data_IF_729754263949
#
_entry.id   IF_729754263949
#
_cell.length_a   1.000
_cell.length_b   1.000
_cell.length_c   1.000
_cell.angle_alpha   90.00
_cell.angle_beta   90.00
_cell.angle_gamma   90.00
#
_symmetry.space_group_name_H-M   'P 1'
#
loop_
_entity.id
_entity.type
_entity.pdbx_description
1 polymer ?
#
# COMPACT_ATOMS: atom_id res chain seq x y z
N UNK A 1 13.99 3.77 14.65
CA UNK A 1 12.97 3.60 13.48
C UNK A 1 11.62 3.07 13.02
N UNK A 2 11.43 1.61 12.94
CA UNK A 2 10.28 1.02 13.50
C UNK A 2 9.20 1.84 14.07
N UNK A 3 9.45 2.44 15.24
CA UNK A 3 8.73 3.01 16.52
C UNK A 3 8.31 4.03 15.94
N UNK A 4 9.44 4.71 15.70
CA UNK A 4 8.68 5.94 15.18
C UNK A 4 7.89 6.37 13.81
N UNK A 5 7.98 5.28 13.20
CA UNK A 5 7.19 5.29 12.04
C UNK A 5 6.26 5.08 12.37
N UNK A 6 5.66 3.95 13.34
CA UNK A 6 4.30 3.82 13.70
C UNK A 6 3.97 4.61 14.58
N UNK A 7 4.03 5.61 15.58
CA UNK A 7 4.03 6.70 16.08
C UNK A 7 3.26 7.72 14.94
N UNK A 8 4.30 8.08 13.73
CA UNK A 8 4.02 9.07 12.70
C UNK A 8 2.76 8.33 12.10
N UNK A 9 2.50 6.79 11.74
CA UNK A 9 1.14 6.29 11.22
C UNK A 9 0.27 6.46 12.01
N UNK A 10 0.68 6.82 13.44
CA UNK A 10 -0.50 6.48 14.41
C UNK A 10 -0.98 8.15 13.98
N UNK A 11 -0.55 9.35 14.34
CA UNK A 11 -0.70 10.44 14.40
C UNK A 11 -1.07 10.88 12.69
N UNK A 12 -0.51 10.22 11.69
CA UNK A 12 -1.14 10.56 10.37
C UNK A 12 -2.96 10.07 10.11
N UNK A 13 -3.08 8.55 10.91
CA UNK A 13 -4.45 7.90 10.74
C UNK A 13 -5.32 8.83 11.63
N UNK A 14 -5.00 9.19 12.53
CA UNK A 14 -6.09 10.24 13.36
C UNK A 14 -6.72 11.54 13.14
N UNK A 15 -5.13 11.88 12.48
CA UNK A 15 -5.49 13.45 11.29
C UNK A 15 -6.44 13.37 9.97
N UNK A 16 -6.09 11.90 9.50
CA UNK A 16 -6.94 11.62 8.65
C UNK A 16 -8.37 11.24 8.90
N UNK A 17 -8.52 10.43 10.07
CA UNK A 17 -9.87 9.98 10.44
C UNK A 17 -10.67 11.64 10.87
N UNK A 18 -9.68 12.52 11.60
CA UNK A 18 -11.01 13.93 12.24
C UNK A 18 -10.65 14.69 10.92
N UNK A 19 -9.86 14.90 9.94
CA UNK A 19 -10.39 14.95 8.70
C UNK A 19 -11.46 14.66 7.83
N UNK A 20 -11.62 13.54 8.08
CA UNK A 20 -12.88 12.79 6.46
C UNK A 20 -13.60 12.82 7.24
N UNK A 21 -14.08 12.88 8.18
CA UNK A 21 -15.61 12.06 9.41
C UNK A 21 -16.00 13.35 9.95
N UNK A 22 -14.77 14.59 9.60
CA UNK A 22 -15.27 15.83 10.64
C UNK A 22 -15.11 16.72 9.23
N UNK A 23 -14.69 17.48 9.96
CA UNK A 23 -14.02 18.91 8.95
C UNK A 23 -13.65 19.38 7.17
N UNK A 24 -13.73 17.85 6.78
CA UNK A 24 -13.84 17.95 5.12
C UNK A 24 -15.16 17.23 4.86
N UNK A 25 -15.99 16.81 5.84
CA UNK A 25 -17.48 16.96 5.61
C UNK A 25 -18.06 18.29 4.81
N UNK A 26 -18.05 19.56 5.12
CA UNK A 26 -18.20 21.05 4.56
C UNK A 26 -17.38 20.89 3.41
N UNK A 27 -16.15 20.96 3.43
CA UNK A 27 -15.37 20.83 2.21
C UNK A 27 -15.64 19.89 0.73
N UNK A 28 -16.25 18.95 0.99
CA UNK A 28 -16.83 18.12 0.39
C UNK A 28 -18.09 18.29 -0.22
N UNK A 29 -19.08 18.68 0.86
CA UNK A 29 -20.44 19.19 0.15
C UNK A 29 -20.42 20.74 -0.65
N UNK A 30 -18.93 21.65 -0.69
CA UNK A 30 -18.45 22.20 -1.86
C UNK A 30 -18.26 21.49 -3.53
N UNK A 31 -18.26 20.47 -3.46
CA UNK A 31 -17.53 19.72 -4.64
C UNK A 31 -19.18 19.45 -5.30
N UNK A 32 -18.49 19.96 -7.00
CA UNK A 32 -19.70 19.28 -7.56
C UNK A 32 -19.99 17.73 -7.56
N UNK A 33 -20.58 16.85 -8.27
CA UNK A 33 -20.86 15.39 -7.94
C UNK A 33 -19.63 14.51 -8.31
N UNK A 34 -18.62 14.87 -9.36
CA UNK A 34 -17.73 14.24 -9.52
C UNK A 34 -16.45 13.78 -8.68
N UNK A 35 -16.75 15.52 -7.91
CA UNK A 35 -15.36 15.80 -7.15
C UNK A 35 -15.69 15.47 -6.04
N UNK A 36 -16.65 15.21 -5.34
CA UNK A 36 -17.66 14.35 -4.30
C UNK A 36 -16.82 12.64 -4.29
N UNK A 37 -17.36 12.49 -5.20
CA UNK A 37 -16.86 10.52 -6.04
C UNK A 37 -15.32 10.59 -5.89
N UNK A 38 -14.56 11.94 -6.17
CA UNK A 38 -13.33 11.58 -6.43
C UNK A 38 -12.59 11.77 -4.97
N UNK A 39 -13.44 12.17 -3.77
CA UNK A 39 -12.99 12.73 -2.37
C UNK A 39 -13.54 11.33 -1.84
N UNK A 40 -14.17 10.90 -2.07
CA UNK A 40 -14.83 9.20 -1.27
C UNK A 40 -13.40 8.08 -2.00
N UNK A 41 -13.53 8.48 -2.77
CA UNK A 41 -12.40 7.34 -3.90
C UNK A 41 -10.91 7.63 -2.99
N UNK A 42 -10.28 8.51 -3.02
CA UNK A 42 -9.13 9.21 -2.53
C UNK A 42 -8.76 8.96 -0.67
N UNK A 43 -10.16 9.30 -0.37
CA UNK A 43 -9.93 9.14 1.23
C UNK A 43 -9.99 7.59 1.47
N UNK A 44 -10.66 6.51 0.71
CA UNK A 44 -10.40 5.51 1.25
C UNK A 44 -8.85 4.65 0.63
N UNK A 45 -8.78 5.52 -0.05
CA UNK A 45 -7.04 5.20 -0.69
C UNK A 45 -6.18 5.05 0.61
N UNK A 46 -6.26 6.70 1.06
CA UNK A 46 -5.55 6.76 2.37
C UNK A 46 -5.76 5.70 3.43
N UNK A 47 -6.93 5.71 3.96
CA UNK A 47 -7.16 4.80 4.98
C UNK A 47 -6.73 3.41 4.88
N UNK A 48 -7.04 2.66 3.62
CA UNK A 48 -6.69 2.19 3.42
C UNK A 48 -5.04 1.31 3.28
N UNK A 49 -4.23 2.20 2.86
CA UNK A 49 -2.46 2.28 2.84
C UNK A 49 -2.21 2.67 4.14
N UNK A 50 -2.76 3.38 4.81
CA UNK A 50 -2.22 3.83 6.53
C UNK A 50 -2.85 1.99 7.17
N UNK A 51 -4.03 1.56 6.95
CA UNK A 51 -3.88 0.43 7.47
C UNK A 51 -3.07 -0.39 7.35
N UNK A 52 -2.45 -0.56 5.88
CA UNK A 52 -1.21 -1.47 5.31
C UNK A 52 -0.13 -1.37 6.33
N UNK A 53 0.58 -0.02 6.64
CA UNK A 53 1.22 0.41 6.93
C UNK A 53 1.07 0.02 8.84
N UNK A 54 0.29 0.33 9.07
CA UNK A 54 -0.01 -0.26 10.88
C UNK A 54 -0.12 -1.87 10.99
N UNK A 55 -1.23 -2.29 10.12
CA UNK A 55 -0.77 -3.94 10.27
C UNK A 55 0.37 -4.32 9.89
N UNK A 56 1.74 -4.02 9.17
CA UNK A 56 2.74 -4.35 8.81
C UNK A 56 3.51 -4.37 10.15
N UNK A 57 3.50 -2.79 10.50
CA UNK A 57 4.16 -2.39 11.71
C UNK A 57 4.26 -3.06 12.97
N UNK A 58 2.71 -3.32 13.07
CA UNK A 58 2.74 -4.10 14.35
C UNK A 58 3.07 -5.73 14.14
N UNK A 59 2.91 -6.09 13.15
CA UNK A 59 3.64 -7.52 12.84
C UNK A 59 5.15 -7.22 13.36
N UNK A 60 5.87 -6.39 12.90
CA UNK A 60 7.10 -6.46 12.92
C UNK A 60 7.62 -5.88 14.79
N UNK A 61 6.53 -4.99 15.31
CA UNK A 61 6.78 -5.03 17.13
C UNK A 61 6.64 -6.34 17.34
N UNK A 62 5.46 -7.48 16.91
CA UNK A 62 4.96 -8.16 17.82
C UNK A 62 6.71 -9.17 18.01
N UNK A 63 7.27 -9.09 16.56
CA UNK A 63 8.75 -10.09 16.28
C UNK A 63 9.25 -9.83 17.41
N UNK A 64 9.59 -8.12 17.56
CA UNK A 64 10.85 -7.95 17.88
C UNK A 64 10.59 -7.93 19.78
N UNK A 65 9.05 -8.49 20.20
CA UNK A 65 8.87 -8.75 21.24
C UNK A 65 8.75 -10.57 21.39
N UNK A 66 9.30 -11.18 20.94
CA UNK A 66 9.28 -12.38 20.73
C UNK A 66 8.14 -13.06 20.31
N UNK A 67 6.79 -12.44 20.60
CA UNK A 67 5.30 -13.36 19.95
C UNK A 67 5.27 -13.63 18.67
N UNK A 68 6.17 -13.39 17.89
CA UNK A 68 5.90 -13.97 16.40
C UNK A 68 7.75 -14.35 16.23
N UNK A 69 7.87 -15.54 15.61
CA UNK A 69 9.44 -16.09 14.68
C UNK A 69 9.29 -15.39 13.84
N UNK A 70 10.65 -15.52 13.72
CA UNK A 70 10.97 -14.86 12.63
C UNK A 70 10.87 -15.92 11.27
N UNK A 71 10.46 -17.16 11.32
CA UNK A 71 9.98 -18.05 10.00
C UNK A 71 8.54 -17.64 9.97
N UNK A 72 7.66 -17.46 11.13
CA UNK A 72 6.06 -17.06 10.94
C UNK A 72 6.35 -15.68 10.23
N UNK A 73 7.13 -14.75 10.21
CA UNK A 73 6.97 -13.43 10.13
C UNK A 73 7.11 -13.44 8.73
N UNK A 74 8.01 -14.53 7.94
CA UNK A 74 8.04 -14.33 6.43
C UNK A 74 6.74 -15.00 5.64
N UNK A 75 6.07 -15.08 6.31
CA UNK A 75 4.57 -15.29 5.64
C UNK A 75 4.30 -14.53 4.74
N UNK A 76 3.65 -14.42 3.39
CA UNK A 76 2.84 -13.57 2.71
C UNK A 76 2.41 -12.89 3.44
N UNK A 77 1.42 -13.30 4.25
CA UNK A 77 0.34 -12.38 5.24
C UNK A 77 0.85 -11.46 6.07
N UNK A 78 2.06 -11.70 6.08
CA UNK A 78 2.93 -10.58 7.13
C UNK A 78 3.82 -9.25 6.54
N UNK A 79 3.25 -9.70 4.95
CA UNK A 79 3.70 -8.35 4.04
C UNK A 79 2.70 -7.20 4.23
N UNK A 80 3.62 -6.08 3.57
CA UNK A 80 3.07 -4.90 3.65
C UNK A 80 1.91 -4.80 2.27
N UNK A 81 0.92 -4.69 2.66
CA UNK A 81 -0.83 -5.03 1.82
C UNK A 81 -0.18 -3.90 0.27
N UNK A 82 -0.99 -4.78 -0.35
CA UNK A 82 -1.07 -3.44 -1.64
C UNK A 82 -1.93 -2.56 -1.55
N UNK A 83 -1.38 -1.69 -1.82
CA UNK A 83 -2.18 0.07 -1.75
C UNK A 83 -2.08 0.55 -2.63
N UNK A 84 -3.51 1.16 -3.57
CA UNK A 84 -3.91 1.28 -4.92
C UNK A 84 -3.31 3.05 -4.52
N UNK A 85 -2.80 3.17 -5.73
CA UNK A 85 -1.92 4.73 -6.18
C UNK A 85 -3.21 5.89 -6.08
N UNK A 86 -2.55 6.51 -5.81
CA UNK A 86 -3.11 8.18 -5.58
C UNK A 86 -3.21 8.57 -6.84
N UNK A 87 -4.23 9.52 -7.97
CA UNK A 87 -3.61 9.79 -9.31
C UNK A 87 -3.49 11.22 -9.00
N UNK A 88 -2.67 12.05 -9.28
CA UNK A 88 -2.41 13.71 -8.81
C UNK A 88 -3.61 14.37 -9.61
N UNK A 89 -3.98 14.06 -10.96
CA UNK A 89 -4.95 15.11 -11.47
C UNK A 89 -6.91 14.86 -10.17
N UNK A 90 -6.78 13.83 -9.74
CA UNK A 90 -7.76 13.29 -9.00
C UNK A 90 -7.50 14.50 -7.37
N UNK A 91 -5.92 14.44 -7.03
CA UNK A 91 -6.13 14.92 -5.70
C UNK A 91 -5.80 16.66 -5.76
N UNK A 92 -5.66 16.65 -7.33
CA UNK A 92 -5.86 18.38 -7.96
C UNK A 92 -7.14 19.08 -7.64
N UNK A 93 -8.29 17.93 -7.34
CA UNK A 93 -9.68 18.61 -7.25
C UNK A 93 -10.14 18.80 -5.79
N UNK A 94 -9.09 18.17 -5.27
CA UNK A 94 -9.12 18.05 -3.52
C UNK A 94 -9.28 18.95 -3.02
N UNK A 95 -9.73 19.44 -1.92
CA UNK A 95 -9.19 20.68 -0.76
C UNK A 95 -7.43 20.29 -0.33
N UNK A 96 -7.14 21.47 -0.30
CA UNK A 96 -5.55 21.27 0.48
C UNK A 96 -5.32 20.46 1.61
N UNK A 97 -6.19 20.52 2.12
CA UNK A 97 -5.93 20.04 3.51
C UNK A 97 -6.35 18.23 3.11
N UNK A 98 -6.70 17.83 2.13
CA UNK A 98 -6.94 16.41 2.38
C UNK A 98 -6.05 15.39 1.01
N UNK A 99 -5.34 17.29 0.22
CA UNK A 99 -4.26 16.58 -1.07
C UNK A 99 -2.87 16.20 0.34
N UNK A 100 -2.77 17.05 0.97
CA UNK A 100 -1.65 16.72 1.86
C UNK A 100 -1.82 15.39 2.95
N UNK A 101 -2.99 14.96 3.44
CA UNK A 101 -2.86 14.17 3.83
C UNK A 101 -2.81 12.89 3.50
N UNK A 102 -3.19 12.67 2.03
CA UNK A 102 -2.94 11.80 0.65
C UNK A 102 -1.23 11.42 0.22
N UNK A 103 -0.75 12.91 0.33
CA UNK A 103 0.62 12.78 -0.15
C UNK A 103 1.70 12.25 0.92
N UNK A 104 1.45 12.74 1.87
CA UNK A 104 1.66 12.40 3.69
C UNK A 104 1.45 10.69 4.12
N UNK A 105 0.40 9.95 3.27
CA UNK A 105 0.50 8.53 3.37
C UNK A 105 0.86 8.20 2.23
N UNK A 106 1.01 8.54 1.08
CA UNK A 106 2.05 7.99 0.03
C UNK A 106 3.21 7.78 0.58
N UNK A 107 3.91 9.48 0.95
CA UNK A 107 5.07 9.00 1.63
C UNK A 107 5.44 8.35 2.54
N UNK A 108 4.95 7.82 3.34
CA UNK A 108 4.71 7.26 4.84
C UNK A 108 5.15 5.76 4.10
N UNK A 109 4.08 5.33 3.45
CA UNK A 109 3.87 4.05 2.23
C UNK A 109 5.36 3.65 1.57
N UNK A 110 6.06 4.19 0.86
CA UNK A 110 7.03 4.37 0.05
C UNK A 110 8.12 3.82 1.08
N UNK A 111 8.25 4.95 2.07
CA UNK A 111 9.12 4.71 3.18
C UNK A 111 9.18 3.31 4.17
N UNK A 112 7.69 2.65 4.63
CA UNK A 112 7.58 1.20 4.58
C UNK A 112 7.70 0.42 3.68
N UNK A 113 7.43 0.30 2.77
CA UNK A 113 7.79 -0.58 1.63
C UNK A 113 9.20 -0.81 1.24
N UNK A 114 9.90 0.53 1.35
CA UNK A 114 11.60 0.25 1.32
C UNK A 114 11.97 -0.26 2.18
N UNK A 115 11.95 0.08 3.86
CA UNK A 115 12.18 -0.93 4.88
C UNK A 115 11.63 -2.06 4.73
N UNK A 116 10.75 -2.20 4.41
CA UNK A 116 10.36 -3.91 4.44
C UNK A 116 11.41 -4.78 3.19
N UNK A 117 11.68 -4.34 1.94
CA UNK A 117 11.91 -4.67 1.28
C UNK A 117 13.92 -4.87 1.76
N UNK A 118 14.26 -3.67 2.51
CA UNK A 118 15.89 -3.92 3.29
C UNK A 118 15.50 -5.12 3.95
N UNK A 119 14.56 -5.52 4.53
CA UNK A 119 14.63 -6.93 5.26
C UNK A 119 14.22 -7.96 5.13
N UNK A 120 13.39 -8.15 3.87
CA UNK A 120 13.70 -9.28 2.75
C UNK A 120 14.66 -9.72 1.34
N UNK A 121 16.02 -8.90 2.02
CA UNK A 121 17.04 -9.10 1.29
C UNK A 121 17.28 -10.56 1.60
N UNK A 122 17.30 -11.56 0.74
CA UNK A 122 17.54 -12.93 0.90
C UNK A 122 19.36 -12.71 0.71
N UNK A 123 20.00 -13.25 1.77
CA UNK A 123 21.48 -13.33 2.28
C UNK A 123 21.78 -14.29 1.01
N UNK A 124 23.01 -13.98 0.28
CA UNK A 124 23.11 -14.98 -0.89
C UNK A 124 22.29 -15.09 -1.93
N UNK A 125 22.58 -14.76 -3.04
CA UNK A 125 24.03 -15.30 -4.12
C UNK A 125 24.63 -14.04 -5.14
N UNK A 126 26.09 -14.02 -4.58
CA UNK A 126 27.12 -13.59 -5.41
C UNK A 126 27.53 -15.27 -6.56
N UNK A 127 26.64 -14.57 -7.51
CA UNK A 127 27.28 -15.40 -9.10
C UNK A 127 27.40 -14.77 -10.14
N UNK A 128 28.38 -14.35 -10.01
CA UNK A 128 28.74 -13.78 -11.67
C UNK A 128 28.51 -14.75 -12.73
N UNK A 129 27.75 -14.33 -13.89
CA UNK A 129 27.42 -15.03 -14.99
C UNK A 129 26.14 -15.00 -15.41
N UNK A 130 26.09 -14.13 -16.51
CA UNK A 130 24.80 -15.07 -17.81
C UNK A 130 23.23 -14.52 -17.85
N UNK A 131 22.96 -13.58 -18.89
CA UNK A 131 21.90 -13.63 -19.23
C UNK A 131 21.57 -14.77 -19.69
N UNK A 132 20.90 -15.67 -19.09
CA UNK A 132 19.51 -16.78 -20.17
C UNK A 132 19.18 -17.38 -19.27
N UNK A 133 17.40 -16.91 -19.46
CA UNK A 133 16.80 -17.76 -19.62
C UNK A 133 15.25 -17.31 -19.22
N UNK A 134 15.10 -16.51 -19.91
CA UNK A 134 13.22 -16.63 -20.40
C UNK A 134 12.31 -17.19 -20.94
N UNK A 135 12.52 -18.53 -20.34
CA UNK A 135 12.03 -19.80 -21.09
C UNK A 135 10.67 -20.39 -20.26
N UNK A 136 9.44 -19.95 -21.04
CA UNK A 136 8.14 -20.78 -20.10
C UNK A 136 7.78 -20.32 -18.59
N UNK A 137 6.81 -19.60 -19.07
CA UNK A 137 5.59 -19.69 -18.09
C UNK A 137 4.43 -19.52 -19.06
N UNK A 138 3.80 -20.04 -19.71
CA UNK A 138 2.07 -20.16 -20.28
C UNK A 138 1.23 -19.71 -19.02
N UNK A 139 0.72 -18.62 -19.57
CA UNK A 139 0.04 -17.71 -18.50
C UNK A 139 -1.36 -18.53 -18.82
N UNK A 140 -2.26 -18.38 -17.98
CA UNK A 140 -3.49 -19.08 -17.46
C UNK A 140 -4.91 -18.63 -18.85
N UNK A 141 -4.36 -17.34 -19.75
CA UNK A 141 -5.10 -16.98 -20.56
C UNK A 141 -4.61 -17.50 -21.98
N UNK A 142 -3.54 -17.59 -22.03
CA UNK A 142 -3.15 -18.91 -23.61
C UNK A 142 -3.72 -20.02 -23.38
N UNK A 143 -3.65 -20.54 -22.17
CA UNK A 143 -4.41 -22.05 -22.07
C UNK A 143 -6.16 -22.27 -22.44
N UNK A 144 -6.57 -21.24 -21.90
CA UNK A 144 -8.37 -20.80 -22.36
C UNK A 144 -8.07 -20.43 -24.07
N UNK A 145 -7.62 -19.75 -24.14
CA UNK A 145 -7.31 -19.38 -26.01
C UNK A 145 -7.55 -20.67 -26.47
N UNK A 146 -6.33 -21.66 -26.37
CA UNK A 146 -5.95 -22.69 -26.67
C UNK A 146 -7.56 -23.64 -26.51
N UNK A 147 -8.14 -23.42 -25.60
CA UNK A 147 -8.86 -24.79 -24.77
C UNK A 147 -10.41 -24.38 -26.17
N UNK A 148 -10.66 -22.66 -26.38
CA UNK A 148 -11.58 -21.97 -26.82
C UNK A 148 -11.73 -22.58 -28.26
N UNK A 149 -10.17 -22.74 -29.35
CA UNK A 149 -9.98 -22.83 -30.70
C UNK A 149 -9.82 -24.14 -31.08
N UNK A 150 -9.79 -25.14 -29.89
CA UNK A 150 -10.15 -26.62 -29.80
C UNK A 150 -11.09 -26.96 -29.96
N UNK A 151 -12.73 -26.08 -29.63
CA UNK A 151 -14.11 -26.63 -29.66
C UNK A 151 -14.60 -25.70 -30.52
N UNK A 152 -14.30 -25.56 -31.75
CA UNK A 152 -14.73 -25.08 -32.90
C UNK A 152 -14.37 -25.95 -33.53
#
# INVERSE_FOLDING_TARGET
MVDSLYTEAMLLTDEARSYFDGYGTEERDRLDTLGRLTFACESLKVTTRLMHVIAWLLAQKAWRRGEISEEALADPGYRLGAAERSNEAALAIMPERARELAHSSVSLYVRVRRLQQQKFRPVGIVLAGSAAAYEGNSGPVRELLERLERSI
#
